data_IF_153886803505
#
_entry.id   IF_153886803505
#
_cell.length_a   1.000
_cell.length_b   1.000
_cell.length_c   1.000
_cell.angle_alpha   90.00
_cell.angle_beta   90.00
_cell.angle_gamma   90.00
#
_symmetry.space_group_name_H-M   'P 1'
#
loop_
_entity.id
_entity.type
_entity.pdbx_description
1 polymer ?
#
# COMPACT_ATOMS: atom_id res chain seq x y z
N UNK A 1 7.96 7.12 34.31
CA UNK A 1 7.53 6.15 35.54
C UNK A 1 6.36 5.66 34.68
N UNK A 2 6.46 4.28 34.06
CA UNK A 2 5.43 3.66 33.13
C UNK A 2 4.03 3.95 34.04
N UNK A 3 3.00 3.42 33.13
CA UNK A 3 1.62 3.25 33.42
C UNK A 3 1.44 1.42 34.54
N UNK A 4 2.61 0.89 33.63
CA UNK A 4 2.80 -0.20 34.51
C UNK A 4 3.31 -0.54 36.01
N UNK A 5 4.48 0.74 36.11
CA UNK A 5 5.10 0.60 37.11
C UNK A 5 3.85 0.95 38.66
N UNK A 6 3.13 2.24 38.32
CA UNK A 6 2.38 2.73 38.84
C UNK A 6 1.15 1.90 39.26
N UNK A 7 0.74 0.85 38.46
CA UNK A 7 -0.37 -0.14 38.83
C UNK A 7 0.13 -1.32 39.97
N UNK A 8 1.27 -1.94 39.16
CA UNK A 8 1.90 -3.00 39.89
C UNK A 8 3.13 -2.84 40.85
N UNK A 9 3.73 -1.81 41.22
CA UNK A 9 4.65 -1.24 41.85
C UNK A 9 6.10 -1.82 41.52
N UNK A 10 6.36 -2.55 40.32
CA UNK A 10 7.86 -2.85 39.42
C UNK A 10 7.22 -2.64 37.98
N UNK A 11 8.77 -2.62 37.81
CA UNK A 11 9.11 -2.29 36.33
C UNK A 11 8.12 -3.68 35.41
N UNK A 12 7.77 -2.99 34.21
CA UNK A 12 7.32 -4.60 33.16
C UNK A 12 8.74 -5.55 32.77
N UNK A 13 8.25 -6.69 33.17
CA UNK A 13 9.28 -8.40 32.83
C UNK A 13 8.47 -8.22 31.69
N UNK A 14 9.35 -8.80 30.87
CA UNK A 14 9.24 -9.55 29.62
C UNK A 14 8.30 -11.12 29.72
N UNK A 15 7.12 -11.35 29.83
CA UNK A 15 6.68 -12.35 30.24
C UNK A 15 8.16 -14.31 29.67
N UNK A 16 8.28 -14.79 30.46
CA UNK A 16 8.71 -15.86 29.69
C UNK A 16 8.32 -16.88 28.29
N UNK A 17 7.12 -17.13 27.71
CA UNK A 17 6.61 -17.00 26.72
C UNK A 17 6.97 -16.19 25.56
N UNK A 18 7.25 -14.98 26.09
CA UNK A 18 8.18 -13.91 25.44
C UNK A 18 9.88 -14.47 25.40
N UNK A 19 10.40 -14.68 26.41
CA UNK A 19 11.42 -14.30 26.82
C UNK A 19 12.75 -15.59 26.05
N UNK A 20 11.61 -17.03 25.78
CA UNK A 20 12.54 -18.24 25.26
C UNK A 20 12.37 -17.82 23.53
N UNK A 21 11.44 -17.47 23.18
CA UNK A 21 11.86 -16.86 21.67
C UNK A 21 12.76 -15.82 21.00
N UNK A 22 12.53 -14.91 22.00
CA UNK A 22 13.54 -14.02 22.42
C UNK A 22 15.21 -14.29 22.69
N UNK A 23 15.41 -15.53 23.06
CA UNK A 23 16.71 -15.45 23.32
C UNK A 23 17.18 -16.74 22.12
N UNK A 24 16.27 -17.76 21.19
CA UNK A 24 16.63 -18.08 20.93
C UNK A 24 17.01 -17.50 19.62
N UNK A 25 16.16 -16.49 19.16
CA UNK A 25 16.29 -15.23 18.20
C UNK A 25 17.86 -14.25 18.39
N UNK A 26 18.51 -14.03 19.53
CA UNK A 26 19.29 -13.90 19.54
C UNK A 26 20.92 -14.30 19.36
N UNK A 27 20.80 -15.71 19.12
CA UNK A 27 21.45 -16.52 19.98
C UNK A 27 21.89 -17.02 18.05
N UNK A 28 20.61 -17.24 17.27
CA UNK A 28 20.36 -17.57 16.06
C UNK A 28 21.17 -16.59 15.18
N UNK A 29 20.79 -15.09 15.37
CA UNK A 29 21.64 -14.19 14.60
C UNK A 29 23.23 -13.95 15.01
N UNK A 30 23.60 -14.79 15.90
CA UNK A 30 24.77 -14.70 15.87
C UNK A 30 25.74 -15.75 14.88
N UNK A 31 24.57 -17.15 14.85
CA UNK A 31 24.98 -17.63 13.78
C UNK A 31 25.20 -17.25 12.09
N UNK A 32 26.25 -18.06 11.56
CA UNK A 32 26.98 -17.70 10.11
C UNK A 32 25.59 -17.70 9.46
N UNK A 33 25.11 -19.44 9.65
CA UNK A 33 24.24 -19.91 8.41
C UNK A 33 23.21 -18.93 8.60
N UNK A 34 22.37 -18.47 9.91
CA UNK A 34 21.49 -18.08 10.13
C UNK A 34 21.51 -16.72 8.78
N UNK A 35 22.14 -16.16 9.59
CA UNK A 35 22.85 -14.53 8.78
C UNK A 35 22.81 -14.58 6.96
N UNK A 36 23.41 -15.76 6.87
CA UNK A 36 23.54 -16.14 4.99
C UNK A 36 22.08 -15.97 4.48
N UNK A 37 20.96 -16.76 5.47
CA UNK A 37 19.75 -17.14 5.64
C UNK A 37 19.19 -15.74 5.20
N UNK A 38 19.09 -15.10 5.92
CA UNK A 38 18.48 -13.72 6.59
C UNK A 38 18.59 -12.71 5.10
N UNK A 39 20.36 -12.77 4.71
CA UNK A 39 20.90 -11.91 3.45
C UNK A 39 19.59 -12.20 2.34
N UNK A 40 20.03 -13.53 1.85
CA UNK A 40 19.43 -14.47 0.76
C UNK A 40 17.76 -13.55 0.65
N UNK A 41 17.26 -14.04 2.05
CA UNK A 41 15.69 -13.66 2.42
C UNK A 41 15.88 -12.26 1.56
N UNK A 42 16.16 -11.24 2.48
CA UNK A 42 16.45 -9.71 1.84
C UNK A 42 16.69 -9.20 0.56
N UNK A 43 17.75 -10.10 -0.22
CA UNK A 43 17.71 -9.97 -1.34
C UNK A 43 17.01 -10.31 -2.19
N UNK A 44 15.82 -11.31 -1.55
CA UNK A 44 15.10 -11.88 -2.52
C UNK A 44 13.56 -11.18 -2.69
N UNK A 45 13.23 -10.69 -1.15
CA UNK A 45 12.19 -9.26 -1.28
C UNK A 45 12.74 -8.31 -1.65
N UNK A 46 13.66 -7.81 -1.77
CA UNK A 46 14.23 -6.23 -2.73
C UNK A 46 13.68 -6.72 -3.97
N UNK A 47 14.13 -7.86 -4.77
CA UNK A 47 14.17 -8.41 -6.21
C UNK A 47 12.05 -8.06 -6.21
N UNK A 48 11.65 -8.96 -5.24
CA UNK A 48 10.32 -8.77 -5.62
C UNK A 48 9.44 -7.39 -5.41
N UNK A 49 10.10 -6.45 -4.85
CA UNK A 49 9.47 -5.25 -4.38
C UNK A 49 9.91 -4.48 -5.90
N UNK A 50 11.07 -4.44 -6.43
CA UNK A 50 11.60 -4.03 -7.59
C UNK A 50 10.84 -4.18 -8.86
N UNK A 51 10.45 -5.89 -8.96
CA UNK A 51 9.24 -5.96 -9.68
C UNK A 51 7.83 -5.55 -9.69
N UNK A 52 7.29 -5.29 -8.07
CA UNK A 52 6.45 -4.87 -7.93
C UNK A 52 6.62 -3.25 -8.65
N UNK A 53 7.38 -2.59 -8.32
CA UNK A 53 7.43 -1.03 -8.29
C UNK A 53 7.44 -0.80 -10.40
N UNK A 54 8.61 -1.94 -10.85
CA UNK A 54 8.07 -2.16 -12.12
C UNK A 54 6.50 -1.93 -13.03
N UNK A 55 5.86 -3.11 -12.46
CA UNK A 55 4.59 -3.03 -12.40
C UNK A 55 3.81 -1.63 -12.95
N UNK A 56 3.84 -1.11 -11.12
CA UNK A 56 2.87 -0.44 -10.96
C UNK A 56 3.64 1.37 -11.54
N UNK A 57 4.58 1.44 -11.84
CA UNK A 57 5.21 2.35 -12.95
C UNK A 57 4.77 2.10 -14.64
N UNK A 58 4.48 1.06 -14.98
CA UNK A 58 3.65 0.75 -16.34
C UNK A 58 2.44 0.51 -15.88
N UNK A 59 1.73 0.65 -14.86
CA UNK A 59 0.28 0.95 -14.66
C UNK A 59 0.00 2.58 -14.77
N UNK A 60 0.65 3.14 -14.24
CA UNK A 60 0.82 4.51 -14.06
C UNK A 60 0.47 5.31 -15.24
N UNK A 61 1.52 4.51 -16.32
CA UNK A 61 2.02 5.35 -17.10
C UNK A 61 1.08 5.40 -18.78
N UNK A 62 0.45 3.86 -18.44
CA UNK A 62 -0.89 3.30 -19.23
C UNK A 62 -2.01 4.44 -19.17
N UNK A 63 -2.46 4.67 -17.66
CA UNK A 63 -3.22 5.15 -17.42
C UNK A 63 -3.36 7.03 -17.49
N UNK A 64 -1.90 7.19 -17.43
CA UNK A 64 -1.99 8.83 -17.96
C UNK A 64 -1.91 8.77 -18.97
N UNK A 65 -1.52 7.99 -20.38
CA UNK A 65 -1.82 8.02 -21.53
C UNK A 65 -3.42 8.07 -22.08
N UNK A 66 -4.11 6.98 -21.40
CA UNK A 66 -5.63 7.32 -21.52
C UNK A 66 -6.28 8.12 -21.29
N UNK A 67 -5.91 8.82 -19.99
CA UNK A 67 -6.24 10.14 -19.56
C UNK A 67 -5.70 11.23 -20.35
N UNK A 68 -4.68 11.46 -20.92
CA UNK A 68 -4.44 12.51 -22.02
C UNK A 68 -5.27 12.44 -23.30
N UNK A 69 -5.55 11.03 -23.64
CA UNK A 69 -6.36 10.98 -24.72
C UNK A 69 -7.63 11.33 -25.00
N UNK A 70 -8.24 10.72 -23.15
CA UNK A 70 -9.51 11.02 -23.20
C UNK A 70 -9.77 12.82 -23.04
N UNK A 71 -8.78 13.52 -21.82
CA UNK A 71 -8.84 15.02 -22.18
C UNK A 71 -8.04 15.83 -22.95
N UNK A 72 -7.86 15.24 -24.29
CA UNK A 72 -7.37 15.49 -25.79
C UNK A 72 -8.64 15.83 -26.62
N UNK A 73 -9.94 14.33 -26.20
CA UNK A 73 -11.13 14.81 -27.04
C UNK A 73 -11.95 15.37 -26.37
N UNK A 74 -11.66 15.31 -24.85
CA UNK A 74 -12.58 16.39 -23.83
C UNK A 74 -12.89 17.82 -24.64
N UNK A 75 -13.82 18.21 -25.69
CA UNK A 75 -14.21 19.50 -25.42
C UNK A 75 -14.89 20.05 -24.62
N UNK A 76 -13.77 21.61 -23.95
CA UNK A 76 -14.64 22.19 -22.68
C UNK A 76 -15.61 23.40 -23.68
N UNK A 77 -17.24 22.46 -22.41
CA UNK A 77 -18.07 22.93 -22.85
C UNK A 77 -18.30 23.97 -22.42
N UNK A 78 -18.33 25.28 -22.91
CA UNK A 78 -18.74 27.18 -21.71
C UNK A 78 -20.48 27.16 -22.05
N UNK A 79 -21.20 26.85 -21.07
CA UNK A 79 -22.34 27.48 -20.73
C UNK A 79 -22.88 28.67 -20.26
N UNK A 80 -23.75 29.09 -21.16
CA UNK A 80 -24.79 30.43 -20.94
C UNK A 80 -25.99 29.97 -20.12
N UNK A 81 -26.09 31.17 -19.31
CA UNK A 81 -27.72 31.23 -18.94
C UNK A 81 -28.45 31.23 -20.12
N UNK A 82 -29.50 30.59 -19.97
CA UNK A 82 -30.36 30.01 -21.05
C UNK A 82 -30.26 28.64 -21.79
N UNK A 83 -28.91 28.45 -21.40
CA UNK A 83 -28.84 26.74 -22.12
C UNK A 83 -29.74 25.80 -22.49
N UNK A 84 -30.48 24.94 -22.75
CA UNK A 84 -30.90 23.96 -22.48
C UNK A 84 -29.76 22.66 -22.25
N UNK A 85 -29.90 22.10 -21.19
CA UNK A 85 -28.42 21.08 -21.02
C UNK A 85 -29.45 20.11 -20.54
N UNK A 86 -28.89 18.53 -20.81
CA UNK A 86 -28.96 17.66 -20.15
C UNK A 86 -28.04 17.28 -19.40
N UNK A 87 -28.89 17.44 -17.78
CA UNK A 87 -28.54 17.04 -16.48
C UNK A 87 -28.36 15.04 -16.49
N UNK A 88 -26.97 14.72 -16.09
CA UNK A 88 -27.31 13.58 -16.07
C UNK A 88 -27.53 13.09 -14.46
N UNK A 89 -28.19 12.09 -14.40
CA UNK A 89 -29.25 11.52 -13.50
C UNK A 89 -28.71 9.77 -13.48
N UNK A 90 -27.74 9.47 -12.36
CA UNK A 90 -27.26 8.47 -12.25
C UNK A 90 -28.29 7.19 -12.15
N UNK A 91 -29.35 7.83 -11.62
CA UNK A 91 -30.67 6.85 -11.10
C UNK A 91 -31.27 6.60 -12.39
N UNK A 92 -31.31 7.12 -12.93
CA UNK A 92 -32.13 6.89 -13.99
C UNK A 92 -30.94 6.10 -15.72
N UNK A 93 -29.77 5.81 -15.11
CA UNK A 93 -29.12 5.65 -15.98
C UNK A 93 -29.72 3.71 -16.87
N UNK A 94 -29.99 3.50 -17.77
CA UNK A 94 -29.89 2.19 -18.33
C UNK A 94 -28.39 1.20 -17.96
N UNK A 95 -29.13 0.53 -17.39
CA UNK A 95 -27.66 -0.80 -16.84
C UNK A 95 -26.96 -1.30 -18.47
N UNK A 96 -25.47 -0.82 -18.51
CA UNK A 96 -24.80 -1.22 -19.61
C UNK A 96 -24.42 -0.19 -21.14
N UNK A 97 -24.92 1.24 -21.24
CA UNK A 97 -24.46 1.90 -22.39
C UNK A 97 -23.28 2.75 -22.36
N UNK A 98 -22.73 2.67 -21.14
CA UNK A 98 -21.16 3.09 -21.19
C UNK A 98 -20.42 2.49 -20.63
N UNK A 99 -19.85 2.25 -21.06
CA UNK A 99 -17.98 1.06 -21.30
C UNK A 99 -17.05 1.98 -21.58
#
# INVERSE_FOLDING_TARGET
MSPFQVLYGTDAELPISAEIPALRLARAIEDETFQNSLEKRIMYLTELEEKRVRVVDKITEHQNQVKRLFDKKAKQRNFQVGDLVLLWDKRREPKGMHG
#
